data_IF_289387778540
#
_entry.id   IF_289387778540
#
_cell.length_a   1.000
_cell.length_b   1.000
_cell.length_c   1.000
_cell.angle_alpha   90.00
_cell.angle_beta   90.00
_cell.angle_gamma   90.00
#
_symmetry.space_group_name_H-M   'P 1'
#
loop_
_entity.id
_entity.type
_entity.pdbx_description
1 polymer ?
#
# COMPACT_ATOMS: atom_id res chain seq x y z
N UNK A 1 -15.71 -17.54 -3.13
CA UNK A 1 -15.46 -16.71 -4.22
C UNK A 1 -13.58 -17.15 -4.17
N UNK A 2 -13.20 -16.86 -5.38
CA UNK A 2 -12.13 -16.78 -5.62
C UNK A 2 -11.49 -15.07 -5.72
N UNK A 3 -10.87 -14.53 -5.59
CA UNK A 3 -10.25 -13.51 -6.12
C UNK A 3 -9.15 -13.42 -6.71
N UNK A 4 -9.25 -12.69 -8.02
CA UNK A 4 -8.23 -13.15 -9.22
C UNK A 4 -8.03 -11.34 -9.33
N UNK A 5 -8.17 -10.00 -9.07
CA UNK A 5 -7.84 -8.89 -8.98
C UNK A 5 -7.37 -8.24 -7.96
N UNK A 6 -6.32 -7.40 -7.77
CA UNK A 6 -6.35 -6.55 -6.89
C UNK A 6 -6.30 -5.45 -7.56
N UNK A 7 -6.68 -4.25 -6.76
CA UNK A 7 -6.72 -2.98 -6.81
C UNK A 7 -6.56 -2.05 -5.06
N UNK A 8 -5.38 -1.72 -5.88
CA UNK A 8 -4.40 -0.92 -4.67
C UNK A 8 -4.84 0.85 -4.96
N UNK A 9 -4.80 1.31 -3.57
CA UNK A 9 -4.97 2.64 -3.87
C UNK A 9 -4.15 3.27 -2.60
N UNK A 10 -3.20 4.48 -2.49
CA UNK A 10 -2.44 4.93 -1.70
C UNK A 10 -2.62 6.09 -1.36
N UNK A 11 -2.74 6.98 -0.11
CA UNK A 11 -2.72 8.65 -0.01
C UNK A 11 -1.17 9.13 -0.65
N UNK A 12 -1.73 9.97 -1.79
CA UNK A 12 -0.43 10.67 -2.78
C UNK A 12 0.31 11.51 -1.64
N UNK A 13 -0.47 11.74 -0.73
CA UNK A 13 0.38 12.80 0.28
C UNK A 13 0.40 12.12 1.75
N UNK A 14 2.10 11.59 2.15
CA UNK A 14 1.53 10.90 3.58
C UNK A 14 1.62 11.77 4.54
N UNK A 15 1.69 11.18 6.03
CA UNK A 15 1.86 12.06 6.98
C UNK A 15 3.32 11.69 7.79
N UNK A 16 3.44 12.85 8.50
CA UNK A 16 4.71 12.87 9.56
C UNK A 16 3.98 12.58 10.85
N UNK A 17 3.51 11.05 10.94
CA UNK A 17 3.45 11.07 12.86
C UNK A 17 3.98 11.28 13.65
N UNK A 18 5.34 11.41 13.38
CA UNK A 18 6.16 11.65 14.74
C UNK A 18 6.76 13.15 15.03
N UNK A 19 6.88 14.13 13.75
CA UNK A 19 6.43 15.45 13.41
C UNK A 19 8.58 15.53 13.62
N UNK A 20 9.04 14.72 12.69
CA UNK A 20 10.37 15.08 12.72
C UNK A 20 11.03 15.37 10.87
N UNK A 21 9.89 15.81 10.51
CA UNK A 21 9.99 16.38 9.19
C UNK A 21 9.97 14.88 7.76
N UNK A 22 10.18 13.57 7.84
CA UNK A 22 9.86 12.59 7.28
C UNK A 22 8.66 11.83 7.01
N UNK A 23 7.59 11.94 6.27
CA UNK A 23 6.72 11.11 5.70
C UNK A 23 7.21 9.64 5.68
N UNK A 24 6.30 9.24 6.63
CA UNK A 24 5.97 7.67 7.86
C UNK A 24 5.09 7.18 7.58
N UNK A 25 4.11 7.64 7.10
CA UNK A 25 2.65 6.86 7.31
C UNK A 25 1.68 7.05 5.95
N UNK A 26 1.22 5.93 5.51
CA UNK A 26 0.22 5.82 4.76
C UNK A 26 -1.13 5.29 4.65
N UNK A 27 -2.02 5.75 4.32
CA UNK A 27 -3.11 4.84 3.96
C UNK A 27 -3.49 4.28 2.77
N UNK A 28 -3.38 3.01 2.96
CA UNK A 28 -4.09 1.92 1.55
C UNK A 28 -5.68 1.72 1.67
N UNK A 29 -6.25 1.54 0.42
CA UNK A 29 -7.37 1.21 0.39
C UNK A 29 -6.87 -0.09 -0.62
N UNK A 30 -7.45 -1.11 -0.30
CA UNK A 30 -7.47 -2.30 -1.37
C UNK A 30 -9.22 -2.81 -1.90
N UNK A 31 -9.12 -2.84 -2.83
CA UNK A 31 -10.31 -3.84 -3.22
C UNK A 31 -10.07 -5.18 -4.13
N UNK A 32 -10.56 -6.22 -3.81
CA UNK A 32 -10.43 -7.52 -3.97
C UNK A 32 -11.85 -7.76 -5.04
N UNK A 33 -11.57 -8.15 -6.25
CA UNK A 33 -12.74 -8.93 -7.55
C UNK A 33 -12.16 -10.01 -7.75
N UNK A 34 -13.44 -10.55 -8.04
CA UNK A 34 -13.29 -12.17 -8.77
C UNK A 34 -13.07 -11.95 -9.41
N UNK A 35 -13.77 -12.98 -10.72
CA UNK A 35 -13.43 -12.69 -12.39
C UNK A 35 -14.04 -11.52 -12.89
N UNK A 36 -12.81 -11.05 -13.41
CA UNK A 36 -12.90 -9.91 -14.10
C UNK A 36 -13.98 -9.78 -15.70
N UNK A 37 -14.04 -10.69 -15.99
CA UNK A 37 -15.07 -11.24 -16.98
C UNK A 37 -16.22 -10.83 -17.12
N UNK A 38 -16.98 -11.24 -15.80
CA UNK A 38 -18.01 -11.23 -15.29
C UNK A 38 -18.53 -9.82 -14.42
N UNK A 39 -17.79 -8.39 -14.70
CA UNK A 39 -18.20 -7.30 -14.02
C UNK A 39 -18.30 -7.22 -12.12
N UNK A 40 -17.82 -7.94 -11.95
CA UNK A 40 -18.19 -8.52 -10.25
C UNK A 40 -17.68 -7.21 -9.44
N UNK A 41 -18.65 -6.65 -8.66
CA UNK A 41 -18.63 -6.25 -7.68
C UNK A 41 -17.50 -6.56 -7.05
N UNK A 42 -16.71 -5.74 -6.33
CA UNK A 42 -15.67 -5.83 -5.20
C UNK A 42 -15.95 -7.29 -4.05
N UNK A 43 -15.22 -7.81 -3.85
CA UNK A 43 -15.68 -9.15 -2.31
C UNK A 43 -14.99 -8.70 -1.76
N UNK A 44 -15.08 -9.44 -0.19
CA UNK A 44 -13.90 -9.78 0.90
C UNK A 44 -13.18 -11.38 0.60
N UNK A 45 -12.52 -11.76 0.33
CA UNK A 45 -11.95 -13.32 0.97
C UNK A 45 -11.11 -13.29 1.93
N UNK A 46 -10.95 -14.32 2.59
CA UNK A 46 -9.74 -14.60 3.83
C UNK A 46 -8.32 -14.36 2.96
N UNK A 47 -7.52 -14.27 3.92
CA UNK A 47 -6.07 -14.27 3.45
C UNK A 47 -5.21 -13.07 4.16
N UNK A 48 -4.40 -13.28 3.78
CA UNK A 48 -3.01 -12.15 4.17
C UNK A 48 -2.18 -11.14 2.85
N UNK A 49 -1.68 -10.25 3.33
CA UNK A 49 -1.49 -8.81 2.57
C UNK A 49 0.15 -8.98 3.27
N UNK A 50 0.81 -8.45 2.00
CA UNK A 50 2.50 -8.12 1.96
C UNK A 50 2.46 -7.06 0.94
N UNK A 51 2.97 -6.06 1.92
CA UNK A 51 2.96 -4.80 0.95
C UNK A 51 4.77 -4.44 0.99
N UNK A 52 5.33 -4.12 -0.25
CA UNK A 52 6.52 -3.16 -0.18
C UNK A 52 6.95 -2.41 -0.80
N UNK A 53 7.91 -1.47 -0.42
CA UNK A 53 7.84 -0.21 -0.66
C UNK A 53 9.52 -0.05 -1.51
N UNK A 54 9.73 0.46 -2.39
CA UNK A 54 10.54 0.66 -2.60
C UNK A 54 11.47 1.73 -4.01
N UNK A 55 12.56 1.95 -3.90
CA UNK A 55 13.15 2.80 -4.81
C UNK A 55 12.63 2.75 -6.18
N UNK A 56 12.63 3.56 -7.06
CA UNK A 56 12.57 3.72 -8.65
C UNK A 56 13.46 2.69 -9.03
N UNK A 57 15.03 2.12 -8.35
CA UNK A 57 15.83 0.98 -8.97
C UNK A 57 15.31 -0.15 -8.32
N UNK A 58 14.30 -0.23 -7.53
CA UNK A 58 13.78 -1.64 -7.04
C UNK A 58 14.35 -1.90 -5.73
N UNK A 59 15.06 -1.49 -5.19
CA UNK A 59 15.51 -1.32 -4.07
C UNK A 59 14.69 -1.20 -2.79
N UNK A 60 14.50 -2.18 -1.89
CA UNK A 60 13.31 -2.56 -0.83
C UNK A 60 13.44 -1.65 0.36
N UNK A 61 12.86 -0.70 0.48
CA UNK A 61 12.72 0.59 1.96
C UNK A 61 12.05 0.30 2.81
N UNK A 62 10.99 -0.59 2.66
CA UNK A 62 10.26 -1.15 3.71
C UNK A 62 9.25 -2.54 3.81
N UNK A 63 8.84 -3.65 4.12
CA UNK A 63 7.97 -4.14 3.92
C UNK A 63 7.27 -4.77 5.04
N UNK A 64 5.77 -4.89 4.99
CA UNK A 64 4.62 -5.25 5.87
C UNK A 64 3.97 -6.09 5.48
N UNK A 65 3.70 -7.03 6.57
CA UNK A 65 2.90 -8.61 6.19
C UNK A 65 1.71 -8.63 7.12
N UNK A 66 0.83 -8.24 7.03
CA UNK A 66 -0.61 -8.57 7.60
C UNK A 66 -1.23 -9.73 7.53
N UNK A 67 -1.45 -10.65 8.75
CA UNK A 67 -1.98 -11.84 8.91
C UNK A 67 -3.41 -11.98 8.17
N UNK A 68 -3.91 -12.94 8.41
CA UNK A 68 -5.40 -13.35 8.07
C UNK A 68 -6.62 -12.13 9.20
N UNK A 69 -5.38 -11.95 10.30
CA UNK A 69 -6.49 -11.94 11.82
C UNK A 69 -6.77 -9.93 11.16
N UNK A 70 -5.05 -9.58 11.04
CA UNK A 70 -4.78 -8.08 10.68
C UNK A 70 -5.69 -7.69 9.23
N UNK A 71 -6.03 -8.38 8.26
CA UNK A 71 -6.34 -8.64 7.04
C UNK A 71 -8.12 -8.73 7.22
N UNK A 72 -8.66 -9.39 8.60
CA UNK A 72 -10.60 -9.09 9.09
C UNK A 72 -10.62 -8.32 9.60
N UNK A 73 -9.84 -7.55 10.98
CA UNK A 73 -9.90 -6.47 11.00
C UNK A 73 -9.86 -5.01 10.17
N UNK A 74 -8.98 -4.90 9.02
CA UNK A 74 -9.12 -3.96 8.00
C UNK A 74 -10.32 -3.92 7.07
N UNK A 75 -11.13 -4.59 7.45
CA UNK A 75 -12.56 -4.38 6.33
C UNK A 75 -13.59 -3.21 6.46
N UNK A 76 -13.91 -3.15 5.68
CA UNK A 76 -15.09 -1.49 5.82
C UNK A 76 -16.04 -2.24 4.49
N UNK A 77 -17.07 -1.66 4.54
CA UNK A 77 -18.11 -1.36 3.49
C UNK A 77 -17.99 -0.24 3.07
N UNK A 78 -18.37 0.21 1.44
CA UNK A 78 -18.20 1.57 0.99
C UNK A 78 -19.19 1.38 0.34
N UNK A 79 -19.86 2.81 -0.90
CA UNK A 79 -20.78 2.83 -1.73
C UNK A 79 -19.88 1.76 -3.30
N UNK A 80 -18.99 1.55 -3.15
CA UNK A 80 -18.27 0.89 -4.45
C UNK A 80 -18.36 -0.64 -3.93
N UNK A 81 -18.56 -0.72 -2.87
CA UNK A 81 -18.45 -2.31 -2.77
C UNK A 81 -17.59 -2.60 -1.14
N UNK A 82 -17.43 -3.69 -0.97
CA UNK A 82 -16.10 -3.80 0.42
C UNK A 82 -14.89 -3.96 0.15
N UNK A 83 -14.15 -3.35 0.90
CA UNK A 83 -12.77 -3.07 1.02
C UNK A 83 -12.09 -3.43 2.13
N UNK A 84 -10.54 -3.19 1.98
CA UNK A 84 -9.67 -3.19 3.39
C UNK A 84 -9.05 -1.67 3.23
N UNK A 85 -8.87 -1.75 4.50
CA UNK A 85 -8.53 -0.10 4.69
C UNK A 85 -7.59 -0.46 5.77
N UNK A 86 -6.24 0.14 5.26
CA UNK A 86 -4.92 -0.39 6.19
C UNK A 86 -4.25 1.26 6.51
N UNK A 87 -3.23 1.58 7.75
CA UNK A 87 -2.29 2.28 7.67
C UNK A 87 -1.35 2.05 8.01
N UNK A 88 -0.21 2.01 7.09
CA UNK A 88 1.19 1.53 6.66
C UNK A 88 2.00 2.77 7.42
N UNK A 89 2.46 2.31 8.40
CA UNK A 89 3.69 3.29 9.16
C UNK A 89 5.66 2.82 8.90
N UNK A 90 5.85 3.69 8.21
CA UNK A 90 7.65 3.13 8.49
C UNK A 90 8.28 2.34 9.21
N UNK A 91 7.97 3.20 10.08
CA UNK A 91 7.83 2.93 11.59
C UNK A 91 8.10 1.81 12.31
N UNK A 92 7.76 1.11 11.78
CA UNK A 92 7.13 -0.27 12.14
C UNK A 92 7.79 -1.17 12.10
N UNK A 93 8.81 -0.87 10.59
CA UNK A 93 9.61 -1.60 10.09
C UNK A 93 10.55 -1.55 9.51
N UNK A 94 10.95 -0.26 9.55
CA UNK A 94 12.38 0.51 8.84
C UNK A 94 12.15 1.58 9.43
N UNK A 95 13.52 2.53 8.99
CA UNK A 95 13.76 3.95 9.05
C UNK A 95 12.65 5.01 8.13
N UNK A 96 12.38 5.89 8.63
CA UNK A 96 12.05 6.88 7.90
C UNK A 96 12.74 7.71 7.30
N UNK A 97 14.03 7.61 7.63
CA UNK A 97 15.30 8.68 7.11
C UNK A 97 15.53 7.85 5.78
N UNK A 98 14.41 7.61 4.71
CA UNK A 98 15.05 7.27 3.43
C UNK A 98 15.50 9.12 2.46
N UNK A 99 15.91 8.29 1.73
CA UNK A 99 16.96 9.44 0.82
C UNK A 99 15.98 9.88 -0.10
N UNK A 100 15.45 9.10 -1.01
CA UNK A 100 14.71 9.12 -2.15
C UNK A 100 13.30 9.95 -1.88
N UNK A 101 12.68 10.57 -2.16
CA UNK A 101 11.73 11.43 -2.56
C UNK A 101 9.99 11.04 -3.17
N UNK A 102 10.54 9.58 -4.16
CA UNK A 102 9.62 8.55 -4.37
C UNK A 102 9.92 7.01 -4.03
N UNK A 103 8.86 6.38 -3.97
CA UNK A 103 8.97 5.22 -3.93
C UNK A 103 7.43 4.43 -4.48
N UNK A 104 7.54 2.99 -5.29
CA UNK A 104 7.05 2.58 -5.59
C UNK A 104 6.43 1.52 -4.10
N UNK A 105 4.83 1.65 -4.17
CA UNK A 105 4.44 0.55 -3.38
C UNK A 105 3.45 -0.72 -3.65
N UNK A 106 3.67 -2.04 -3.68
CA UNK A 106 3.26 -2.76 -3.85
C UNK A 106 2.44 -3.77 -3.26
N UNK A 107 1.22 -4.57 -3.64
CA UNK A 107 0.76 -5.48 -2.55
C UNK A 107 0.71 -7.00 -3.19
N UNK A 108 0.77 -7.63 -2.54
CA UNK A 108 0.45 -9.14 -2.84
C UNK A 108 -0.64 -9.29 -2.13
N UNK A 109 -1.60 -10.33 -2.37
CA UNK A 109 -2.70 -11.08 -1.52
C UNK A 109 -2.84 -12.58 -1.40
N UNK A 110 -2.17 -12.87 -0.66
CA UNK A 110 -2.23 -14.36 -0.21
C UNK A 110 -3.92 -15.44 -0.26
N UNK A 111 -4.68 -15.46 -0.68
CA UNK A 111 -5.82 -15.87 -0.11
C UNK A 111 -5.62 -17.32 0.19
N UNK A 112 -6.74 -17.53 1.41
CA UNK A 112 -6.27 -18.63 2.50
C UNK A 112 -6.46 -20.08 1.29
N UNK A 113 -7.28 -19.71 0.24
CA UNK A 113 -7.26 -21.09 -1.38
C UNK A 113 -7.49 -20.21 -2.32
N UNK A 114 -6.27 -20.78 -3.00
CA UNK A 114 -5.57 -20.44 -4.27
C UNK A 114 -4.58 -20.01 -4.45
N UNK A 115 -4.61 -19.20 -5.75
CA UNK A 115 -2.76 -18.68 -5.83
C UNK A 115 -2.68 -17.25 -5.66
N UNK A 116 -1.96 -16.80 -4.98
CA UNK A 116 -1.26 -15.16 -4.84
C UNK A 116 -1.69 -14.19 -6.12
N UNK A 117 -2.58 -13.17 -5.43
CA UNK A 117 -2.47 -12.13 -6.69
C UNK A 117 -1.57 -10.52 -6.16
N UNK A 118 -0.96 -10.58 -7.26
CA UNK A 118 -0.01 -9.24 -7.02
C UNK A 118 -1.19 -7.74 -7.64
N UNK A 119 -0.69 -6.88 -7.57
CA UNK A 119 -1.72 -5.84 -7.48
C UNK A 119 -0.61 -5.78 -9.45
N UNK A 120 -1.73 -5.06 -9.98
CA UNK A 120 -0.94 -4.87 -11.36
C UNK A 120 -0.94 -3.19 -11.73
N UNK A 121 0.54 -3.02 -11.43
CA UNK A 121 1.59 -1.86 -11.35
C UNK A 121 2.10 -1.70 -9.97
N UNK A 122 2.21 -0.07 -9.61
CA UNK A 122 2.58 0.13 -8.14
C UNK A 122 1.84 1.18 -8.08
N UNK A 123 1.47 1.79 -6.55
CA UNK A 123 1.17 2.84 -6.74
C UNK A 123 2.58 3.76 -6.22
N UNK A 124 2.54 4.74 -6.80
CA UNK A 124 3.75 5.92 -6.59
C UNK A 124 3.10 6.56 -5.41
N UNK A 125 3.92 6.57 -4.54
CA UNK A 125 3.99 7.88 -3.42
C UNK A 125 5.35 8.48 -3.00
N UNK A 126 5.24 9.73 -2.73
CA UNK A 126 6.28 10.44 -2.10
C UNK A 126 6.78 10.01 -0.62
N UNK A 127 7.91 9.90 -0.54
CA UNK A 127 8.76 9.58 0.87
C UNK A 127 9.66 10.60 0.98
N UNK A 128 10.18 10.24 2.39
CA UNK A 128 11.18 10.72 3.12
C UNK A 128 10.88 12.73 3.55
N UNK A 129 11.87 13.51 3.07
CA UNK A 129 11.74 14.79 4.17
C UNK A 129 10.62 15.55 3.32
N UNK A 130 9.66 16.03 4.50
CA UNK A 130 8.42 16.95 4.03
C UNK A 130 9.30 18.23 4.15
N UNK A 131 9.12 19.15 3.31
CA UNK A 131 9.15 20.52 3.30
C UNK A 131 10.66 21.26 2.80
N UNK A 132 11.29 20.19 2.34
CA UNK A 132 12.53 21.63 0.95
C UNK A 132 12.20 21.10 0.02
N UNK A 133 12.05 22.79 -0.38
CA UNK A 133 12.12 23.48 -1.70
C UNK A 133 13.65 22.86 -2.02
N UNK A 134 13.98 22.07 -3.06
CA UNK A 134 15.08 21.92 -3.75
C UNK A 134 15.92 23.48 -3.92
N UNK A 135 16.24 23.92 -3.84
CA UNK A 135 17.39 25.13 -3.65
C UNK A 135 17.85 24.68 -5.06
N UNK A 136 17.17 25.39 -6.38
CA UNK A 136 17.96 25.22 -7.23
C UNK A 136 19.22 26.36 -7.42
N UNK A 137 20.45 25.33 -7.53
CA UNK A 137 21.66 26.74 -7.51
C UNK A 137 21.19 27.73 -8.68
N UNK A 138 21.46 28.92 -8.28
CA UNK A 138 21.48 29.96 -8.54
C UNK A 138 22.33 29.74 -9.87
N UNK A 139 21.77 29.46 -11.34
CA UNK A 139 22.90 30.23 -12.47
C UNK A 139 23.54 31.69 -12.69
#
# INVERSE_FOLDING_TARGET
MAATTLVLTADQVPADSNGNGYADTFRVIIYLFGDRRRHELPIHVDGSFVFELSNPDGDLLARWVLDEEETRQGRFEAMVGPGYGFTLNILDVASDRISDRIANLRCVFSPRRGEPIEVRGAATIRVGPIGTRSRQPAR
#
